data_IF_687438865065
#
_entry.id   IF_687438865065
#
_cell.length_a   1.000
_cell.length_b   1.000
_cell.length_c   1.000
_cell.angle_alpha   90.00
_cell.angle_beta   90.00
_cell.angle_gamma   90.00
#
_symmetry.space_group_name_H-M   'P 1'
#
loop_
_entity.id
_entity.type
_entity.pdbx_description
1 polymer ?
#
# COMPACT_ATOMS: atom_id res chain seq x y z
N UNK A 1 12.29 15.45 3.08
CA UNK A 1 12.82 14.25 3.62
C UNK A 1 13.61 14.47 5.34
N UNK A 2 13.25 14.21 6.80
CA UNK A 2 14.61 14.89 7.76
C UNK A 2 14.16 13.79 8.80
N UNK A 3 14.78 13.78 9.61
CA UNK A 3 14.53 13.24 11.12
C UNK A 3 14.11 14.05 12.62
N UNK A 4 14.20 13.82 13.68
CA UNK A 4 13.78 14.31 14.41
C UNK A 4 14.98 14.89 14.92
N UNK A 5 15.13 15.90 16.01
CA UNK A 5 16.09 17.05 16.22
C UNK A 5 17.11 16.30 17.17
N UNK A 6 16.78 15.25 18.02
CA UNK A 6 17.25 14.25 18.94
C UNK A 6 18.40 13.52 17.91
N UNK A 7 18.12 12.96 16.70
CA UNK A 7 18.98 13.01 15.57
C UNK A 7 19.56 13.33 14.61
N UNK A 8 19.92 14.68 14.81
CA UNK A 8 20.15 16.05 13.95
C UNK A 8 19.53 15.98 12.60
N UNK A 9 18.17 16.05 13.23
CA UNK A 9 17.54 16.73 11.76
C UNK A 9 16.92 17.73 12.49
N UNK A 10 16.41 18.15 11.58
CA UNK A 10 15.19 19.74 12.04
C UNK A 10 13.62 19.42 12.09
N UNK A 11 13.27 17.94 11.86
CA UNK A 11 11.60 17.64 12.25
C UNK A 11 11.43 18.15 11.12
N UNK A 12 11.33 18.92 10.04
CA UNK A 12 10.71 19.49 8.72
C UNK A 12 9.76 18.83 7.97
N UNK A 13 9.92 16.91 7.87
CA UNK A 13 9.38 16.65 7.12
C UNK A 13 9.55 15.07 7.47
N UNK A 14 8.86 13.87 6.75
CA UNK A 14 8.86 12.57 6.95
C UNK A 14 10.19 12.10 7.02
N UNK A 15 10.37 11.07 7.59
CA UNK A 15 11.05 10.34 7.84
C UNK A 15 11.75 9.42 6.78
N UNK A 16 13.18 8.43 6.26
CA UNK A 16 13.02 7.75 5.22
C UNK A 16 12.04 6.26 5.41
N UNK A 17 11.47 6.23 6.66
CA UNK A 17 10.55 4.60 7.10
C UNK A 17 9.33 5.50 6.63
N UNK A 18 8.95 6.88 6.98
CA UNK A 18 7.64 7.32 6.72
C UNK A 18 7.34 7.43 5.08
N UNK A 19 8.64 8.14 4.40
CA UNK A 19 8.75 8.44 3.09
C UNK A 19 8.79 6.92 1.89
N UNK A 20 8.89 5.99 2.60
CA UNK A 20 9.09 4.89 1.81
C UNK A 20 7.51 4.19 2.07
N UNK A 21 7.30 4.34 3.49
CA UNK A 21 5.42 3.58 3.38
C UNK A 21 4.99 4.50 2.38
N UNK A 22 5.02 5.98 2.40
CA UNK A 22 4.37 6.90 1.72
C UNK A 22 4.34 6.19 -0.27
N UNK A 23 5.61 5.86 -0.08
CA UNK A 23 5.80 5.33 -1.57
C UNK A 23 5.28 3.85 -2.20
N UNK A 24 5.11 3.02 -1.01
CA UNK A 24 4.40 2.43 -0.95
C UNK A 24 2.64 2.29 -1.65
N UNK A 25 2.12 3.11 -0.34
CA UNK A 25 0.91 3.86 -1.06
C UNK A 25 0.65 4.65 -2.33
N UNK A 26 1.40 5.31 -2.71
CA UNK A 26 1.71 6.16 -3.88
C UNK A 26 1.42 5.17 -5.32
N UNK A 27 2.27 4.14 -5.10
CA UNK A 27 2.65 3.35 -6.10
C UNK A 27 1.52 2.41 -6.57
N UNK A 28 0.93 1.86 -4.99
CA UNK A 28 -0.35 0.83 -5.63
C UNK A 28 -1.90 1.88 -5.85
N UNK A 29 -1.62 2.84 -5.70
CA UNK A 29 -2.75 3.95 -5.46
C UNK A 29 -2.63 4.11 -7.37
N UNK A 30 -1.65 4.68 -7.70
CA UNK A 30 -1.28 4.92 -9.18
C UNK A 30 -1.83 3.35 -10.15
N UNK A 31 -1.78 2.44 -9.25
CA UNK A 31 -1.69 1.30 -9.84
C UNK A 31 -3.48 1.09 -9.79
N UNK A 32 -3.93 0.91 -8.63
CA UNK A 32 -5.78 0.73 -8.46
C UNK A 32 -6.42 1.84 -9.49
N UNK A 33 -5.86 2.85 -9.70
CA UNK A 33 -6.75 4.24 -10.34
C UNK A 33 -6.53 4.00 -11.87
N UNK A 34 -5.52 3.29 -12.11
CA UNK A 34 -5.16 3.22 -13.57
C UNK A 34 -5.91 1.59 -14.01
N UNK A 35 -6.32 0.65 -13.19
CA UNK A 35 -6.83 -0.95 -13.26
C UNK A 35 -8.50 0.31 -13.44
N UNK A 36 -8.65 0.63 -12.28
CA UNK A 36 -10.39 1.13 -12.22
C UNK A 36 -10.83 2.05 -13.27
N UNK A 37 -9.74 2.42 -14.00
CA UNK A 37 -9.84 3.67 -15.10
C UNK A 37 -9.99 2.37 -16.41
N UNK A 38 -9.51 1.69 -16.61
CA UNK A 38 -9.23 0.78 -17.53
C UNK A 38 -10.46 -0.07 -17.87
N UNK A 39 -11.00 -0.32 -16.35
CA UNK A 39 -12.60 -1.25 -16.14
C UNK A 39 -13.61 -0.37 -16.41
N UNK A 40 -13.43 0.85 -16.90
CA UNK A 40 -14.59 1.99 -17.17
C UNK A 40 -15.10 2.52 -15.65
N UNK A 41 -15.03 2.28 -14.87
CA UNK A 41 -15.31 2.90 -13.58
C UNK A 41 -15.72 4.45 -13.28
N UNK A 42 -16.38 4.84 -12.59
CA UNK A 42 -16.37 6.14 -11.80
C UNK A 42 -15.74 6.23 -10.51
N UNK A 43 -14.35 6.19 -10.49
CA UNK A 43 -13.86 6.30 -9.03
C UNK A 43 -14.20 7.76 -8.94
N UNK A 44 -14.12 7.89 -7.47
CA UNK A 44 -14.66 9.26 -6.63
C UNK A 44 -13.45 9.70 -6.27
N UNK A 45 -12.80 8.65 -5.13
CA UNK A 45 -11.53 8.98 -4.60
C UNK A 45 -10.90 7.26 -4.16
N UNK A 46 -9.58 7.22 -4.23
CA UNK A 46 -8.92 6.14 -3.67
C UNK A 46 -7.92 6.69 -2.74
N UNK A 47 -8.40 6.29 -1.15
CA UNK A 47 -7.17 6.78 -0.31
C UNK A 47 -6.65 5.26 0.37
N UNK A 48 -5.28 5.45 0.51
CA UNK A 48 -4.84 4.70 1.26
C UNK A 48 -3.78 5.05 2.23
N UNK A 49 -3.73 3.63 3.27
CA UNK A 49 -3.39 4.30 4.41
C UNK A 49 -1.82 3.46 4.91
N UNK A 50 -0.96 3.48 5.18
CA UNK A 50 -0.27 2.08 5.77
C UNK A 50 0.04 2.23 6.94
N UNK A 51 0.00 0.98 8.01
CA UNK A 51 0.66 1.44 9.76
C UNK A 51 1.57 0.35 9.49
N UNK A 52 2.48 0.14 10.69
CA UNK A 52 3.42 -0.53 10.70
C UNK A 52 4.08 -0.20 11.76
N UNK A 53 4.55 -1.55 12.45
CA UNK A 53 5.90 -1.52 13.36
C UNK A 53 7.34 -1.62 13.03
N UNK A 54 8.01 -1.53 13.97
CA UNK A 54 9.29 -1.94 13.33
C UNK A 54 10.15 -2.77 14.36
N UNK A 55 11.15 -3.80 13.84
CA UNK A 55 11.63 -4.88 15.12
C UNK A 55 13.05 -3.94 15.96
N UNK A 56 12.79 -4.77 17.14
CA UNK A 56 13.87 -4.16 18.04
C UNK A 56 15.27 -5.05 17.49
N UNK A 57 16.42 -3.74 17.92
CA UNK A 57 17.54 -3.98 17.73
C UNK A 57 17.79 -3.48 16.29
N UNK A 58 19.19 -3.93 15.80
CA UNK A 58 19.56 -3.13 14.49
C UNK A 58 20.62 -4.54 13.36
N UNK A 59 20.03 -3.86 12.52
CA UNK A 59 19.26 -3.26 11.58
C UNK A 59 17.61 -3.29 11.75
N UNK A 60 16.78 -2.12 12.25
CA UNK A 60 15.44 -2.25 12.43
C UNK A 60 15.11 -2.02 11.15
N UNK A 61 14.00 -2.88 10.72
CA UNK A 61 13.05 -3.09 9.30
C UNK A 61 11.35 -2.99 9.60
N UNK A 62 10.57 -3.22 8.76
CA UNK A 62 9.50 -3.05 9.08
C UNK A 62 9.49 -4.69 9.65
N UNK A 63 8.13 -4.85 10.51
CA UNK A 63 7.61 -5.63 11.33
C UNK A 63 6.74 -6.56 10.54
N UNK A 64 6.01 -5.59 9.93
CA UNK A 64 4.50 -6.08 9.30
C UNK A 64 4.26 -4.73 8.87
N UNK A 65 3.75 -4.19 7.66
CA UNK A 65 3.19 -3.22 6.74
C UNK A 65 1.88 -3.59 6.62
N UNK A 66 0.65 -3.04 7.19
CA UNK A 66 -0.54 -2.63 7.53
C UNK A 66 -1.13 -2.03 6.25
N UNK A 67 -1.88 -2.35 4.84
CA UNK A 67 -2.37 -1.58 4.31
C UNK A 67 -3.92 -1.77 4.16
N UNK A 68 -4.80 -0.17 4.04
CA UNK A 68 -5.94 0.06 4.18
C UNK A 68 -6.21 0.88 2.49
N UNK A 69 -7.00 0.27 2.13
CA UNK A 69 -7.67 0.73 0.57
C UNK A 69 -8.60 1.34 0.76
N UNK A 70 -8.95 2.65 1.10
CA UNK A 70 -10.59 3.33 1.38
C UNK A 70 -10.95 3.50 -0.36
N UNK A 71 -11.70 2.95 -1.12
CA UNK A 71 -12.57 3.15 -2.48
C UNK A 71 -13.25 3.83 -2.28
N UNK A 72 -14.02 4.97 -3.09
CA UNK A 72 -15.06 5.77 -3.41
C UNK A 72 -15.62 5.42 -4.31
N UNK A 73 -17.14 4.94 -4.93
CA UNK A 73 -17.36 5.10 -6.19
C UNK A 73 -19.20 4.66 -6.31
N UNK A 74 -19.62 5.30 -7.25
CA UNK A 74 -20.99 4.85 -6.95
C UNK A 74 -21.47 3.98 -8.14
N UNK A 75 -20.95 3.24 -8.68
CA UNK A 75 -21.11 2.38 -9.42
C UNK A 75 -20.18 1.33 -9.50
N UNK A 76 -18.94 1.12 -8.35
CA UNK A 76 -17.96 0.28 -8.67
C UNK A 76 -18.27 -1.15 -8.09
N UNK A 77 -18.45 -2.31 -8.68
CA UNK A 77 -18.86 -3.41 -7.76
C UNK A 77 -17.66 -4.21 -7.18
N UNK A 78 -17.63 -5.08 -6.18
CA UNK A 78 -17.18 -5.15 -5.53
C UNK A 78 -15.53 -5.95 -6.00
N UNK A 79 -16.21 -6.60 -7.23
CA UNK A 79 -14.91 -7.37 -7.74
C UNK A 79 -14.40 -6.63 -8.42
N UNK A 80 -14.80 -5.94 -8.78
CA UNK A 80 -13.65 -4.46 -9.53
C UNK A 80 -13.15 -3.94 -8.70
N UNK A 81 -13.34 -3.66 -7.85
CA UNK A 81 -12.56 -3.10 -6.61
C UNK A 81 -11.03 -3.91 -5.54
N UNK A 82 -11.62 -5.13 -5.37
CA UNK A 82 -11.04 -6.44 -5.42
C UNK A 82 -10.06 -6.92 -6.35
N UNK A 83 -10.36 -6.86 -7.52
CA UNK A 83 -9.72 -7.26 -8.93
C UNK A 83 -8.20 -6.18 -9.11
N UNK A 84 -8.76 -4.89 -8.90
CA UNK A 84 -7.47 -4.14 -9.03
C UNK A 84 -6.20 -4.07 -7.93
N UNK A 85 -7.02 -4.07 -6.77
CA UNK A 85 -6.44 -4.04 -5.24
C UNK A 85 -5.44 -5.29 -5.26
N UNK A 86 -5.89 -6.70 -5.80
CA UNK A 86 -5.61 -7.89 -5.94
C UNK A 86 -4.32 -7.56 -6.85
N UNK A 87 -4.53 -7.06 -7.87
CA UNK A 87 -3.42 -7.12 -9.09
C UNK A 87 -2.55 -6.34 -8.75
N UNK A 88 -2.55 -4.74 -7.81
CA UNK A 88 -1.88 -4.00 -7.09
C UNK A 88 -0.09 -5.08 -6.61
N UNK A 89 -1.46 -5.79 -5.28
CA UNK A 89 -0.91 -6.47 -4.35
C UNK A 89 -0.09 -7.44 -4.76
N UNK A 90 -0.43 -8.43 -6.03
CA UNK A 90 0.41 -9.38 -6.27
C UNK A 90 1.40 -8.97 -7.87
N UNK A 91 1.14 -8.22 -8.38
CA UNK A 91 1.76 -8.48 -9.74
C UNK A 91 2.54 -6.77 -10.52
N UNK A 92 1.70 -5.75 -9.81
CA UNK A 92 1.86 -4.86 -9.94
C UNK A 92 3.10 -3.67 -9.58
N UNK A 93 2.79 -3.31 -8.19
CA UNK A 93 3.16 -2.52 -7.42
C UNK A 93 4.90 -2.62 -7.01
N UNK A 94 5.49 -2.29 -7.76
CA UNK A 94 7.20 -2.98 -7.78
C UNK A 94 7.92 -2.29 -6.16
N UNK A 95 7.37 -1.41 -5.76
CA UNK A 95 7.57 -0.85 -4.32
C UNK A 95 7.53 -2.07 -3.34
N UNK A 96 5.61 -2.41 -3.45
CA UNK A 96 5.51 -3.44 -2.52
C UNK A 96 6.32 -4.86 -2.90
N UNK A 97 6.56 -5.38 -3.76
CA UNK A 97 7.06 -6.44 -4.20
C UNK A 97 8.76 -6.41 -3.51
N UNK A 98 9.36 -5.24 -3.85
CA UNK A 98 10.48 -5.24 -3.16
C UNK A 98 10.33 -5.41 -1.54
N UNK A 99 9.54 -4.52 -0.38
CA UNK A 99 9.05 -4.92 0.40
C UNK A 99 8.72 -6.58 1.15
N UNK A 100 7.77 -6.72 0.35
CA UNK A 100 7.11 -8.07 0.78
C UNK A 100 8.36 -9.24 1.01
N UNK A 101 9.52 -9.15 0.41
CA UNK A 101 10.24 -10.17 0.15
C UNK A 101 11.35 -10.00 1.81
N UNK A 102 10.92 -8.57 2.25
CA UNK A 102 11.84 -8.80 3.37
C UNK A 102 10.66 -8.60 5.02
N UNK A 103 9.52 -8.02 4.51
CA UNK A 103 8.83 -7.81 5.36
C UNK A 103 7.30 -8.43 5.19
N UNK A 104 6.60 -8.82 5.53
CA UNK A 104 4.88 -8.69 5.43
C UNK A 104 4.56 -7.74 5.56
N UNK A 105 3.51 -7.78 4.38
CA UNK A 105 2.45 -6.79 4.13
C UNK A 105 1.18 -7.40 3.58
N UNK A 106 0.39 -6.80 4.71
CA UNK A 106 -1.48 -7.14 4.79
C UNK A 106 -2.19 -6.34 4.61
N UNK A 107 -3.10 -6.18 3.48
CA UNK A 107 -3.96 -4.98 3.24
C UNK A 107 -5.48 -5.74 3.75
N UNK A 108 -6.43 -4.40 3.91
CA UNK A 108 -7.57 -4.22 3.96
C UNK A 108 -8.63 -3.69 2.69
N UNK A 109 -9.65 -4.05 1.96
CA UNK A 109 -9.97 -2.95 1.23
C UNK A 109 -11.46 -2.43 1.67
N UNK A 110 -11.97 -1.52 1.65
CA UNK A 110 -13.01 -0.90 1.87
C UNK A 110 -13.57 -0.24 0.49
N UNK A 111 -15.18 -0.74 0.19
CA UNK A 111 -15.39 -0.12 -0.74
C UNK A 111 -17.05 0.90 -0.08
N UNK A 112 -16.77 1.82 -0.54
CA UNK A 112 -18.25 2.90 0.58
C UNK A 112 -17.88 2.65 2.17
N UNK A 113 -17.02 2.97 2.00
CA UNK A 113 -16.87 2.60 4.10
C UNK A 113 -17.52 0.72 4.18
N UNK A 114 -17.48 0.06 3.47
CA UNK A 114 -17.83 -1.18 3.52
C UNK A 114 -16.61 -2.33 3.73
N UNK A 115 -16.34 -2.95 4.12
CA UNK A 115 -14.99 -3.71 4.10
C UNK A 115 -15.76 -4.96 3.27
N UNK A 116 -14.69 -5.12 2.01
CA UNK A 116 -15.42 -6.44 1.75
C UNK A 116 -14.15 -7.43 1.13
N UNK A 117 -12.86 -7.41 1.67
CA UNK A 117 -11.59 -8.57 1.46
C UNK A 117 -10.49 -7.99 2.39
N UNK A 118 -10.16 -8.85 2.55
CA UNK A 118 -8.46 -8.70 3.32
C UNK A 118 -8.02 -9.78 3.39
N UNK A 119 -6.38 -9.60 2.58
CA UNK A 119 -5.68 -10.46 2.42
C UNK A 119 -4.07 -10.40 2.30
N UNK A 120 -3.08 -10.76 2.31
CA UNK A 120 -1.63 -10.48 2.26
C UNK A 120 -1.17 -10.22 0.51
N UNK A 121 -0.37 -9.24 0.54
CA UNK A 121 0.43 -9.01 -0.68
C UNK A 121 1.29 -10.77 -0.84
N UNK A 122 1.27 -11.33 -2.02
CA UNK A 122 2.00 -12.40 -2.64
C UNK A 122 2.32 -12.00 -4.01
N UNK A 123 3.71 -11.41 -4.40
CA UNK A 123 4.89 -11.22 -5.70
C UNK A 123 4.97 -12.61 -6.33
N UNK A 124 5.38 -14.00 -5.08
CA UNK A 124 5.93 -15.19 -6.03
C UNK A 124 6.07 -15.09 -7.22
N UNK A 125 4.70 -15.59 -7.85
CA UNK A 125 4.34 -16.27 -8.94
C UNK A 125 4.92 -15.13 -10.09
N UNK A 126 5.15 -13.81 -9.86
CA UNK A 126 5.16 -12.49 -10.62
C UNK A 126 6.44 -12.07 -11.01
N UNK A 127 7.51 -12.22 -9.64
CA UNK A 127 8.50 -11.51 -9.40
C UNK A 127 9.93 -12.53 -9.50
N UNK A 128 10.39 -12.30 -10.81
CA UNK A 128 11.88 -13.15 -10.98
C UNK A 128 12.94 -12.27 -10.95
N UNK A 129 13.77 -13.20 -9.61
CA UNK A 129 14.91 -12.41 -9.42
C UNK A 129 15.78 -13.31 -9.86
#
# INVERSE_FOLDING_TARGET
MDTKKESGGQDAGPSPKEVLLASICACSGMDVASILQKMRVNLVSCDISAETETTDGYPSVFKEVKLKFKIVGPDIKADQAIKAVVLSMTKYCGVSAMVAGVSPITYEIFLNDVSIKSDRADFSENLKL
#
